data_IF_989498085579
#
_entry.id   IF_989498085579
#
_cell.length_a   1.000
_cell.length_b   1.000
_cell.length_c   1.000
_cell.angle_alpha   90.00
_cell.angle_beta   90.00
_cell.angle_gamma   90.00
#
_symmetry.space_group_name_H-M   'P 1'
#
loop_
_entity.id
_entity.type
_entity.pdbx_description
1 polymer ?
#
# COMPACT_ATOMS: atom_id res chain seq x y z
N UNK A 1 -4.11 1.60 0.14
CA UNK A 1 -5.56 1.44 -0.87
C UNK A 1 -5.10 0.90 -2.11
N UNK A 2 -4.72 1.19 -3.14
CA UNK A 2 -4.09 0.75 -4.10
C UNK A 2 -3.39 -1.01 -4.31
N UNK A 3 -2.02 -0.76 -3.49
CA UNK A 3 -1.50 -2.46 -3.36
C UNK A 3 -2.83 -3.39 -2.81
N UNK A 4 -3.85 -3.00 -2.17
CA UNK A 4 -4.48 -4.14 -1.73
C UNK A 4 -5.46 -4.32 -2.65
N UNK A 5 -6.14 -3.28 -3.67
CA UNK A 5 -6.84 -3.17 -4.94
C UNK A 5 -6.19 -4.07 -5.90
N UNK A 6 -4.78 -4.04 -6.24
CA UNK A 6 -4.28 -4.42 -6.97
C UNK A 6 -4.17 -6.29 -6.37
N UNK A 7 -3.72 -6.36 -5.20
CA UNK A 7 -3.75 -8.24 -4.68
C UNK A 7 -5.23 -8.69 -5.02
N UNK A 8 -6.38 -7.81 -4.66
CA UNK A 8 -7.59 -8.71 -5.18
C UNK A 8 -7.31 -8.91 -7.10
N UNK A 9 -7.41 -8.17 -7.30
CA UNK A 9 -6.87 -7.93 -8.95
C UNK A 9 -6.12 -8.63 -9.13
N UNK A 10 -5.11 -9.12 -9.05
CA UNK A 10 -3.80 -10.51 -8.93
C UNK A 10 -4.63 -11.43 -8.77
N UNK A 11 -4.79 -11.80 -7.58
CA UNK A 11 -5.86 -12.63 -7.22
C UNK A 11 -6.60 -13.40 -8.17
N UNK A 12 -7.56 -12.39 -8.69
CA UNK A 12 -9.22 -13.02 -9.99
C UNK A 12 -8.12 -13.16 -11.02
N UNK A 13 -7.00 -12.77 -11.36
CA UNK A 13 -5.99 -12.90 -12.63
C UNK A 13 -5.52 -14.32 -12.77
N UNK A 14 -5.07 -14.70 -11.27
CA UNK A 14 -4.26 -16.19 -11.22
C UNK A 14 -5.51 -16.96 -10.71
N UNK A 15 -7.19 -17.06 -10.57
CA UNK A 15 -7.83 -17.32 -10.02
C UNK A 15 -7.90 -18.31 -8.51
N UNK A 16 -6.37 -17.30 -7.99
CA UNK A 16 -6.18 -17.70 -6.38
C UNK A 16 -7.25 -17.25 -5.54
N UNK A 17 -6.70 -18.33 -4.33
CA UNK A 17 -7.73 -17.24 -2.89
C UNK A 17 -6.80 -16.27 -2.52
N UNK A 18 -7.06 -15.25 -1.77
CA UNK A 18 -6.37 -13.98 -1.33
C UNK A 18 -6.35 -14.44 0.14
N UNK A 19 -5.27 -14.22 0.69
CA UNK A 19 -5.38 -13.87 2.35
C UNK A 19 -5.14 -12.93 2.62
N UNK A 20 -6.20 -12.35 3.92
CA UNK A 20 -5.81 -10.80 3.96
C UNK A 20 -4.42 -10.10 3.84
N UNK A 21 -3.97 -8.81 3.42
CA UNK A 21 -2.83 -8.56 3.53
C UNK A 21 -2.02 -8.18 4.78
N UNK A 22 -1.36 -8.82 5.04
CA UNK A 22 -0.60 -7.98 6.08
C UNK A 22 -0.43 -6.35 6.04
N UNK A 23 -0.62 -5.54 6.49
CA UNK A 23 -0.06 -4.11 6.77
C UNK A 23 1.69 -3.98 6.59
N UNK A 24 2.71 -3.58 6.08
CA UNK A 24 4.24 -3.43 6.58
C UNK A 24 4.12 -2.65 7.46
N UNK A 25 4.44 -2.98 8.52
CA UNK A 25 5.20 -2.27 9.87
C UNK A 25 6.33 -0.79 9.19
N UNK A 26 6.47 0.43 9.34
CA UNK A 26 7.63 0.94 8.45
C UNK A 26 8.32 0.87 9.40
N UNK A 27 9.55 1.27 9.37
CA UNK A 27 10.58 1.26 10.52
C UNK A 27 10.48 2.34 10.93
N UNK A 28 10.07 3.67 10.45
CA UNK A 28 10.13 4.82 11.04
C UNK A 28 9.07 5.00 11.92
N UNK A 29 7.47 4.92 11.40
CA UNK A 29 6.35 4.66 12.34
C UNK A 29 5.92 4.00 13.20
N UNK A 30 6.96 2.38 13.13
CA UNK A 30 6.27 1.24 14.09
C UNK A 30 4.91 1.14 14.37
N UNK A 31 4.39 1.38 13.79
CA UNK A 31 3.23 1.13 13.61
C UNK A 31 2.39 -0.34 13.66
N UNK A 32 1.63 -0.68 14.43
CA UNK A 32 1.00 -1.67 14.81
C UNK A 32 -0.47 -2.55 14.11
N UNK A 33 -0.99 -1.40 13.46
CA UNK A 33 -2.13 -1.27 13.41
C UNK A 33 -2.09 -2.10 12.18
N UNK A 34 -3.03 -2.86 12.20
CA UNK A 34 -3.53 -4.25 11.59
C UNK A 34 -4.75 -3.79 10.69
N UNK A 35 -4.92 -4.35 9.05
CA UNK A 35 -5.89 -4.06 8.13
C UNK A 35 -6.92 -3.74 9.18
N UNK A 36 -8.02 -4.69 9.53
CA UNK A 36 -9.32 -4.74 10.33
C UNK A 36 -9.37 -3.64 11.42
N UNK A 37 -8.32 -2.76 12.33
CA UNK A 37 -8.51 -1.74 12.81
C UNK A 37 -8.41 -1.00 11.84
N UNK A 38 -8.64 -0.40 10.84
CA UNK A 38 -8.58 0.26 9.47
C UNK A 38 -10.02 0.29 8.44
N UNK A 39 -9.94 -1.37 8.39
CA UNK A 39 -11.14 -1.37 7.43
C UNK A 39 -12.26 -2.48 8.04
N UNK A 40 -13.39 -2.20 7.44
CA UNK A 40 -14.41 -3.21 7.72
C UNK A 40 -14.44 -4.11 6.71
N UNK A 41 -13.49 -5.31 7.46
CA UNK A 41 -13.14 -6.76 6.59
C UNK A 41 -14.35 -7.97 6.38
N UNK A 42 -15.15 -7.51 7.49
CA UNK A 42 -16.31 -8.61 6.98
C UNK A 42 -17.45 -8.29 5.51
N UNK A 43 -17.40 -6.75 5.91
CA UNK A 43 -18.06 -5.99 4.25
C UNK A 43 -17.18 -6.03 3.34
N UNK A 44 -15.82 -5.85 3.61
CA UNK A 44 -14.48 -6.46 2.13
C UNK A 44 -14.83 -7.87 1.88
N UNK A 45 -15.23 -8.89 2.48
CA UNK A 45 -14.85 -10.31 2.40
C UNK A 45 -16.20 -10.58 1.55
N UNK A 46 -17.44 -10.18 2.33
CA UNK A 46 -18.91 -10.52 1.88
C UNK A 46 -18.87 -9.55 0.53
N UNK A 47 -18.62 -8.18 0.27
CA UNK A 47 -18.47 -7.37 -1.34
C UNK A 47 -17.70 -8.30 -2.43
N UNK A 48 -16.91 -8.84 -1.96
CA UNK A 48 -16.01 -9.59 -3.44
C UNK A 48 -16.16 -11.05 -3.28
N UNK A 49 -17.09 -11.85 -2.74
CA UNK A 49 -17.14 -12.80 -2.47
C UNK A 49 -17.66 -13.86 -4.11
N UNK A 50 -18.13 -13.10 -4.64
CA UNK A 50 -18.58 -13.22 -6.32
C UNK A 50 -17.40 -13.30 -7.26
N UNK A 51 -15.79 -11.98 -6.52
CA UNK A 51 -14.95 -12.03 -7.82
C UNK A 51 -13.77 -12.89 -7.12
N UNK A 52 -13.63 -12.81 -5.54
CA UNK A 52 -12.20 -13.67 -5.50
C UNK A 52 -12.58 -14.27 -3.84
N UNK A 53 -11.97 -15.34 -3.78
CA UNK A 53 -12.08 -16.33 -2.57
C UNK A 53 -11.27 -15.46 -1.78
N UNK A 54 -11.72 -14.84 -0.65
CA UNK A 54 -11.13 -14.29 0.65
C UNK A 54 -11.24 -15.09 1.60
N UNK A 55 -9.77 -14.86 2.58
CA UNK A 55 -9.51 -16.01 3.68
C UNK A 55 -9.01 -15.12 5.02
N UNK A 56 -9.50 -15.07 5.99
CA UNK A 56 -8.82 -13.78 7.23
C UNK A 56 -7.41 -14.12 7.48
N UNK A 57 -7.24 -15.93 7.82
CA UNK A 57 -5.73 -15.98 8.01
C UNK A 57 -5.40 -17.25 7.33
N UNK A 58 -4.19 -17.33 7.43
CA UNK A 58 -3.20 -18.37 7.05
C UNK A 58 -4.03 -19.85 7.15
N UNK A 59 -4.28 -20.79 6.60
CA UNK A 59 -5.23 -21.59 6.85
C UNK A 59 -4.48 -22.99 7.65
N UNK A 60 -5.55 -23.35 8.51
CA UNK A 60 -4.48 -24.48 9.63
C UNK A 60 -4.06 -25.52 9.51
N UNK A 61 -4.08 -26.41 8.45
CA UNK A 61 -3.36 -27.30 7.53
C UNK A 61 -2.06 -26.88 7.21
N UNK A 62 -1.53 -25.70 7.17
CA UNK A 62 -0.16 -25.09 6.80
C UNK A 62 0.60 -24.72 8.08
N UNK A 63 1.07 -26.02 8.54
CA UNK A 63 1.95 -25.68 9.76
C UNK A 63 2.55 -24.77 9.63
N UNK A 64 3.23 -24.67 8.72
CA UNK A 64 4.39 -23.00 8.70
C UNK A 64 4.60 -21.74 8.70
N UNK A 65 3.32 -21.13 9.59
CA UNK A 65 2.68 -20.29 9.64
C UNK A 65 4.31 -18.92 9.38
N UNK A 66 4.87 -19.26 10.09
CA UNK A 66 6.29 -18.34 10.79
C UNK A 66 6.80 -18.72 9.28
N UNK A 67 7.30 -20.03 9.21
CA UNK A 67 8.25 -19.24 7.39
C UNK A 67 7.79 -18.74 6.22
N UNK A 68 6.12 -18.49 6.06
CA UNK A 68 5.36 -17.35 4.84
C UNK A 68 6.41 -16.05 5.30
N UNK A 69 6.50 -15.98 6.28
CA UNK A 69 7.13 -14.74 6.40
C UNK A 69 8.49 -14.53 6.33
N UNK A 70 9.43 -15.36 6.68
CA UNK A 70 10.97 -15.38 6.36
C UNK A 70 11.70 -15.77 5.48
N UNK A 71 10.67 -17.06 4.57
CA UNK A 71 11.15 -17.85 3.96
C UNK A 71 11.47 -17.14 2.18
N UNK A 72 12.52 -17.46 1.89
CA UNK A 72 13.13 -16.96 0.65
C UNK A 72 12.15 -17.61 -0.48
N UNK A 73 11.97 -18.72 0.11
CA UNK A 73 11.51 -20.01 -0.89
C UNK A 73 10.09 -19.78 -1.33
N UNK A 74 9.14 -19.78 -0.09
CA UNK A 74 8.02 -18.98 -0.35
C UNK A 74 7.79 -17.79 -0.52
N UNK A 75 8.62 -16.79 -0.60
CA UNK A 75 8.51 -15.58 -1.38
C UNK A 75 8.67 -15.16 -3.17
N UNK A 76 7.86 -14.61 -3.49
CA UNK A 76 7.89 -13.82 -5.13
C UNK A 76 8.44 -12.33 -4.56
N UNK A 77 9.56 -12.48 -5.07
CA UNK A 77 10.53 -11.06 -4.98
C UNK A 77 10.64 -10.75 -6.57
N UNK A 78 10.90 -9.56 -6.50
CA UNK A 78 11.30 -8.97 -8.00
C UNK A 78 10.42 -8.77 -8.71
N UNK A 79 9.20 -9.02 -8.92
CA UNK A 79 7.88 -8.68 -9.49
C UNK A 79 8.32 -7.31 -10.12
N UNK A 80 7.97 -7.00 -11.74
CA UNK A 80 8.37 -6.11 -12.13
C UNK A 80 7.65 -4.75 -11.83
N UNK A 81 7.91 -3.55 -11.82
CA UNK A 81 7.12 -2.40 -11.67
C UNK A 81 6.10 -2.49 -13.08
N UNK A 82 4.61 -2.51 -12.86
CA UNK A 82 3.35 -2.07 -13.62
C UNK A 82 3.67 -3.39 -14.15
N UNK A 83 3.99 -4.54 -13.83
CA UNK A 83 4.28 -5.63 -14.59
C UNK A 83 2.70 -6.22 -15.29
N UNK A 84 2.53 -6.41 -16.20
CA UNK A 84 1.01 -6.68 -16.93
C UNK A 84 0.57 -8.09 -16.56
N UNK A 85 -1.22 -8.67 -16.37
CA UNK A 85 -1.14 -9.41 -16.08
C UNK A 85 -0.60 -10.97 -16.22
N UNK A 86 -0.46 -11.44 -17.69
CA UNK A 86 0.38 -12.32 -18.05
C UNK A 86 1.53 -12.77 -17.06
N UNK A 87 2.51 -11.81 -16.86
CA UNK A 87 3.68 -12.23 -15.82
C UNK A 87 3.02 -13.01 -14.72
N UNK A 88 2.08 -12.63 -14.05
CA UNK A 88 1.63 -13.37 -12.88
C UNK A 88 0.99 -14.44 -13.66
N UNK A 89 0.33 -15.22 -14.35
CA UNK A 89 0.22 -16.51 -14.65
C UNK A 89 1.37 -17.13 -15.05
N UNK A 90 2.24 -16.40 -15.77
CA UNK A 90 3.50 -17.43 -16.29
C UNK A 90 4.88 -17.15 -15.40
N UNK A 91 4.75 -16.28 -14.47
CA UNK A 91 5.38 -16.51 -13.49
C UNK A 91 5.45 -16.86 -11.80
N UNK A 92 4.48 -16.35 -11.45
CA UNK A 92 4.12 -16.35 -10.29
C UNK A 92 3.26 -17.83 -9.94
N UNK A 93 1.48 -17.52 -10.47
CA UNK A 93 0.72 -19.05 -10.71
C UNK A 93 1.64 -20.12 -10.51
N UNK A 94 2.24 -20.65 -11.53
CA UNK A 94 3.27 -21.78 -11.35
C UNK A 94 4.07 -22.22 -9.57
N UNK A 95 4.62 -21.15 -9.21
CA UNK A 95 4.77 -21.70 -8.28
C UNK A 95 3.92 -21.65 -6.82
N UNK A 96 2.45 -20.40 -6.69
CA UNK A 96 2.16 -21.40 -5.77
C UNK A 96 1.16 -22.56 -5.91
N UNK A 97 0.81 -22.71 -7.24
CA UNK A 97 0.22 -24.59 -7.56
C UNK A 97 1.90 -25.26 -6.96
N UNK A 98 2.65 -25.19 -6.79
CA UNK A 98 4.22 -25.80 -6.49
C UNK A 98 3.89 -25.61 -4.41
N UNK A 99 4.25 -24.39 -4.38
CA UNK A 99 3.69 -24.23 -2.61
C UNK A 99 2.89 -24.06 -2.15
N UNK A 100 2.13 -23.96 -2.23
CA UNK A 100 0.56 -23.82 -1.99
C UNK A 100 -0.15 -22.31 -1.67
N UNK A 101 1.28 -21.68 -0.77
CA UNK A 101 0.62 -20.63 -0.44
C UNK A 101 2.29 -19.65 -0.87
N UNK A 102 2.33 -18.39 -1.33
CA UNK A 102 3.20 -17.58 -1.64
C UNK A 102 2.92 -16.29 -1.10
N UNK A 103 3.96 -15.92 -0.67
CA UNK A 103 4.22 -14.16 -0.43
C UNK A 103 4.70 -13.53 -1.22
N UNK A 104 4.20 -12.80 -1.83
CA UNK A 104 4.48 -11.67 -2.54
C UNK A 104 5.25 -10.26 -2.04
N UNK A 105 6.19 -9.91 -1.99
CA UNK A 105 6.58 -8.87 -1.05
C UNK A 105 8.18 -8.28 -1.87
N UNK A 106 8.45 -6.76 -2.41
CA UNK A 106 7.38 -5.93 -1.16
C UNK A 106 6.15 -6.13 -2.71
N UNK A 107 5.17 -5.68 -2.32
CA UNK A 107 3.89 -5.41 -3.57
C UNK A 107 3.70 -4.43 -3.48
N UNK A 108 4.03 -2.98 -3.77
CA UNK A 108 3.77 -1.68 -3.88
C UNK A 108 3.87 -1.42 -5.54
N UNK A 109 3.38 -0.80 -6.41
CA UNK A 109 2.97 -0.70 -7.55
C UNK A 109 3.24 -2.08 -8.94
N UNK A 110 2.79 -3.08 -8.27
CA UNK A 110 3.36 -4.16 -9.19
C UNK A 110 2.18 -4.97 -9.84
N UNK A 111 0.95 -4.11 -10.39
CA UNK A 111 0.62 -4.45 -11.24
C UNK A 111 0.05 -3.09 -12.29
N UNK A 112 0.25 -3.72 -13.68
CA UNK A 112 -0.08 -2.23 -14.77
C UNK A 112 -1.47 -1.83 -14.78
N UNK A 113 -1.09 -0.67 -15.28
CA UNK A 113 -2.69 -0.06 -15.54
C UNK A 113 -3.04 -0.47 -17.29
N UNK A 114 -2.26 -0.41 -18.46
CA UNK A 114 -3.13 -0.50 -19.68
C UNK A 114 -2.61 -1.96 -20.36
N UNK A 115 -1.71 -2.26 -19.73
CA UNK A 115 -1.59 -4.59 -19.65
C UNK A 115 -2.38 -4.97 -18.88
N UNK A 116 -3.79 -4.53 -18.90
CA UNK A 116 -4.64 -5.54 -17.76
C UNK A 116 -5.96 -5.36 -18.44
N UNK A 117 -6.73 -6.54 -18.51
CA UNK A 117 -8.12 -6.22 -19.07
C UNK A 117 -8.99 -5.42 -18.41
N UNK A 118 -10.11 -4.38 -19.23
CA UNK A 118 -10.83 -3.67 -18.63
C UNK A 118 -11.44 -3.56 -17.37
N UNK A 119 -12.01 -5.14 -17.67
CA UNK A 119 -12.83 -5.87 -16.09
C UNK A 119 -12.30 -6.25 -14.63
N UNK A 120 -10.87 -6.52 -15.00
CA UNK A 120 -9.57 -5.98 -13.84
C UNK A 120 -9.36 -4.74 -13.50
N UNK A 121 -9.49 -3.86 -14.34
CA UNK A 121 -9.46 -2.68 -13.58
C UNK A 121 -10.97 -2.25 -13.23
N UNK A 122 -11.85 -2.31 -13.71
CA UNK A 122 -13.28 -2.32 -12.95
C UNK A 122 -13.54 -2.55 -11.75
N UNK A 123 -12.34 -4.39 -11.32
CA UNK A 123 -12.75 -4.96 -10.45
C UNK A 123 -11.93 -3.94 -9.19
N UNK A 124 -11.21 -3.25 -9.39
CA UNK A 124 -9.76 -2.46 -9.28
C UNK A 124 -10.40 -1.27 -8.14
N UNK A 125 -10.78 -0.41 -9.22
CA UNK A 125 -12.30 0.28 -8.96
C UNK A 125 -13.25 -0.14 -7.99
N UNK A 126 -13.77 -0.98 -8.01
CA UNK A 126 -15.31 -1.53 -7.06
C UNK A 126 -14.17 -1.99 -5.79
N UNK A 127 -12.87 -2.68 -5.58
CA UNK A 127 -12.48 -2.43 -4.42
C UNK A 127 -11.89 -1.49 -3.72
N UNK A 128 -11.64 -0.34 -4.61
CA UNK A 128 -11.02 1.04 -4.08
C UNK A 128 -12.19 1.09 -2.95
N UNK A 129 -13.17 1.90 -4.18
CA UNK A 129 -14.62 2.49 -3.76
C UNK A 129 -15.61 2.15 -2.83
N UNK A 130 -15.80 0.44 -3.14
CA UNK A 130 -16.52 -0.20 -2.62
C UNK A 130 -16.77 -1.36 -1.59
N UNK A 131 -16.00 -1.82 -1.81
CA UNK A 131 -15.42 -2.84 -0.64
C UNK A 131 -14.04 -2.25 0.36
N UNK A 132 -13.14 -1.59 0.44
CA UNK A 132 -12.77 -1.23 0.69
C UNK A 132 -12.83 0.19 1.77
N UNK A 133 -14.31 -0.03 2.76
CA UNK A 133 -14.56 0.74 3.87
C UNK A 133 -13.82 1.18 5.10
N UNK A 134 -13.85 1.61 5.53
CA UNK A 134 -13.36 2.55 6.93
C UNK A 134 -14.41 1.91 7.98
N UNK A 135 -13.87 1.28 9.12
CA UNK A 135 -14.75 1.17 9.97
C UNK A 135 -15.34 2.26 10.60
N UNK A 136 -16.52 1.96 11.05
CA UNK A 136 -17.74 3.05 11.22
C UNK A 136 -17.10 4.02 11.94
N UNK A 137 -16.42 4.04 13.03
CA UNK A 137 -16.26 5.05 14.27
C UNK A 137 -15.02 5.82 13.10
N UNK A 138 -14.31 5.69 12.66
CA UNK A 138 -13.87 6.07 11.43
C UNK A 138 -14.20 7.29 10.74
N UNK A 139 -15.34 6.47 10.09
CA UNK A 139 -16.22 7.01 9.03
C UNK A 139 -16.81 8.18 9.52
N UNK A 140 -17.70 7.82 11.14
CA UNK A 140 -18.22 9.43 11.81
C UNK A 140 -17.48 10.05 12.36
N UNK A 141 -16.21 9.83 12.02
CA UNK A 141 -15.79 11.06 12.84
C UNK A 141 -15.12 11.70 11.56
N UNK A 142 -14.80 11.37 10.51
CA UNK A 142 -14.46 11.65 9.47
C UNK A 142 -15.34 12.99 9.13
N UNK A 143 -16.80 12.39 9.17
CA UNK A 143 -17.92 12.84 8.58
C UNK A 143 -18.45 13.97 9.60
N UNK A 144 -18.74 13.97 10.86
CA UNK A 144 -18.40 15.23 12.05
C UNK A 144 -17.01 16.01 12.03
N UNK A 145 -16.25 15.69 11.53
CA UNK A 145 -15.14 16.60 11.37
C UNK A 145 -15.97 17.95 10.11
N UNK A 146 -15.71 17.11 8.61
CA UNK A 146 -16.39 17.68 7.59
C UNK A 146 -17.73 18.66 7.80
N UNK A 147 -18.57 18.26 8.78
CA UNK A 147 -19.42 19.00 9.08
C UNK A 147 -19.58 19.99 9.76
N UNK A 148 -18.78 19.91 10.96
CA UNK A 148 -17.75 21.24 11.37
C UNK A 148 -17.44 22.11 10.65
N UNK A 149 -16.72 22.00 9.95
CA UNK A 149 -15.72 22.84 8.93
C UNK A 149 -17.29 23.33 8.00
N UNK A 150 -17.96 22.85 7.58
CA UNK A 150 -18.93 23.45 6.61
C UNK A 150 -19.74 24.44 7.67
N UNK A 151 -20.31 24.26 8.75
CA UNK A 151 -20.74 24.83 10.12
C UNK A 151 -20.13 25.95 10.43
N UNK A 152 -19.02 26.26 10.11
CA UNK A 152 -17.91 27.18 11.00
C UNK A 152 -18.20 28.10 9.27
N UNK A 153 -18.43 28.43 8.43
CA UNK A 153 -18.53 29.26 6.72
C UNK A 153 -19.75 29.77 7.68
N UNK A 154 -20.98 29.20 7.94
CA UNK A 154 -21.96 30.21 7.73
C UNK A 154 -23.16 30.39 6.33
N UNK A 155 -22.22 29.37 5.85
CA UNK A 155 -22.76 29.73 4.30
C UNK A 155 -22.19 28.29 3.80
N UNK A 156 -23.56 27.78 2.27
CA UNK A 156 -23.56 26.15 1.61
C UNK A 156 -21.65 26.49 1.03
N UNK A 157 -20.93 27.40 1.21
CA UNK A 157 -19.45 27.50 0.45
C UNK A 157 -18.60 26.53 0.88
N UNK A 158 -17.90 25.55 -0.13
CA UNK A 158 -16.98 24.57 0.51
C UNK A 158 -15.58 25.18 0.94
N UNK A 159 -14.87 24.38 1.94
CA UNK A 159 -14.04 24.61 2.44
C UNK A 159 -12.86 23.49 1.50
N UNK A 160 -11.74 24.28 1.70
CA UNK A 160 -10.43 23.91 1.12
C UNK A 160 -9.78 22.70 2.39
N UNK A 161 -9.80 21.49 1.79
CA UNK A 161 -8.56 20.40 2.66
C UNK A 161 -7.85 20.68 2.02
N UNK A 162 -6.58 20.73 2.80
CA UNK A 162 -4.55 20.58 2.15
C UNK A 162 -3.80 19.72 2.78
N UNK A 163 -3.90 18.20 2.54
CA UNK A 163 -2.63 17.55 3.12
C UNK A 163 -1.45 17.74 2.52
N UNK A 164 -0.58 18.31 3.84
CA UNK A 164 0.67 18.80 3.67
C UNK A 164 1.63 17.40 3.66
N UNK A 165 1.85 16.83 3.28
CA UNK A 165 3.34 15.49 3.93
C UNK A 165 4.30 16.06 3.99
N UNK A 166 4.59 16.66 5.26
CA UNK A 166 5.50 17.04 5.63
C UNK A 166 6.13 16.08 7.27
N UNK A 167 6.24 14.98 6.61
CA UNK A 167 6.71 13.89 7.48
C UNK A 167 8.26 13.23 7.38
N UNK A 168 9.29 13.05 8.35
CA UNK A 168 10.45 12.99 8.40
C UNK A 168 11.10 12.29 6.94
N UNK A 169 10.46 11.15 6.49
CA UNK A 169 10.36 10.48 5.19
C UNK A 169 10.19 11.16 3.74
N UNK A 170 9.45 11.83 3.91
CA UNK A 170 9.36 12.57 2.51
C UNK A 170 10.29 13.95 2.55
N UNK A 171 10.39 14.26 3.80
CA UNK A 171 11.29 16.11 3.59
C UNK A 171 13.00 15.22 3.56
N UNK A 172 13.39 14.04 3.94
CA UNK A 172 14.30 13.27 3.03
C UNK A 172 14.37 13.03 2.37
N UNK A 173 13.43 12.25 1.90
CA UNK A 173 13.41 11.35 0.46
C UNK A 173 13.46 12.62 -0.52
N UNK A 174 13.17 14.01 -0.20
CA UNK A 174 12.69 15.24 -1.70
C UNK A 174 14.15 15.67 -1.69
N UNK A 175 15.26 15.65 -0.90
CA UNK A 175 16.18 16.27 -1.25
C UNK A 175 16.08 17.93 -1.21
N UNK A 176 15.02 18.00 -1.01
CA UNK A 176 14.78 19.68 -1.46
C UNK A 176 15.80 20.37 0.28
N UNK A 177 16.15 21.81 -0.32
CA UNK A 177 16.31 22.41 1.00
C UNK A 177 15.23 22.83 1.52
N UNK A 178 14.76 22.89 2.94
CA UNK A 178 13.76 23.52 3.57
C UNK A 178 14.10 24.60 4.53
N UNK A 179 15.08 25.16 4.23
CA UNK A 179 15.83 26.73 4.90
C UNK A 179 16.32 26.58 6.72
N UNK A 180 16.98 25.17 6.85
CA UNK A 180 16.90 25.33 8.26
C UNK A 180 18.42 25.49 8.53
N UNK A 181 18.66 25.57 10.06
CA UNK A 181 20.20 25.89 10.15
C UNK A 181 20.70 25.02 9.86
N UNK A 182 21.97 25.67 10.04
CA UNK A 182 23.79 24.85 9.96
C UNK A 182 23.33 22.99 10.52
N UNK A 183 22.95 23.18 11.63
CA UNK A 183 22.86 21.83 12.16
C UNK A 183 21.41 20.86 11.91
N UNK A 184 20.19 21.42 11.88
CA UNK A 184 19.36 20.89 11.14
C UNK A 184 19.69 19.87 9.29
N UNK A 185 20.60 21.48 8.58
CA UNK A 185 20.93 20.49 7.48
C UNK A 185 21.83 19.54 7.58
N UNK A 186 22.76 19.87 8.46
CA UNK A 186 23.67 18.26 9.24
C UNK A 186 23.09 17.14 9.79
N UNK A 187 21.82 17.23 10.20
CA UNK A 187 21.05 16.41 10.73
C UNK A 187 20.12 15.38 9.37
N UNK A 188 19.94 16.43 8.47
CA UNK A 188 18.94 15.50 7.49
C UNK A 188 19.95 15.08 6.37
N UNK A 189 21.22 15.79 6.42
CA UNK A 189 22.25 14.95 5.68
C UNK A 189 22.59 13.80 6.15
N UNK A 190 22.81 13.08 7.23
CA UNK A 190 23.42 12.15 8.07
C UNK A 190 21.89 11.31 7.70
N UNK A 191 21.02 11.76 8.05
CA UNK A 191 19.65 10.86 8.09
C UNK A 191 19.13 10.39 6.81
N UNK A 192 19.68 11.57 5.61
CA UNK A 192 19.45 10.62 4.36
C UNK A 192 20.32 10.02 3.43
N UNK A 193 21.81 10.17 3.92
CA UNK A 193 22.71 9.13 3.97
C UNK A 193 22.66 7.64 4.17
N UNK A 194 22.24 7.47 5.88
CA UNK A 194 21.57 6.38 6.33
C UNK A 194 20.26 5.75 5.11
N UNK A 195 19.20 6.75 5.10
CA UNK A 195 18.15 5.52 4.72
C UNK A 195 17.57 5.76 3.17
N UNK A 196 18.51 6.73 2.46
CA UNK A 196 18.52 6.31 1.01
C UNK A 196 20.30 6.88 0.62
N UNK A 197 21.06 5.67 0.57
CA UNK A 197 22.36 5.93 0.50
C UNK A 197 22.41 5.47 -1.19
N UNK A 198 21.36 5.12 -1.43
CA UNK A 198 21.81 4.85 -3.69
C UNK A 198 20.92 6.18 -4.23
N UNK A 199 20.62 7.10 -3.38
CA UNK A 199 20.31 8.81 -3.84
C UNK A 199 20.99 9.67 -3.52
N UNK A 200 21.63 9.41 -2.43
CA UNK A 200 22.74 10.30 -1.94
C UNK A 200 24.12 9.90 -2.17
N UNK A 201 24.11 10.91 -3.50
CA UNK A 201 25.32 10.66 -4.16
C UNK A 201 26.50 11.98 -4.01
N UNK A 202 27.28 11.67 -3.78
CA UNK A 202 28.60 12.79 -3.63
C UNK A 202 28.70 14.36 -3.66
N UNK A 203 27.27 14.21 -1.81
CA UNK A 203 27.28 15.41 -1.00
C UNK A 203 26.14 16.49 -2.22
N UNK A 204 25.74 15.74 -3.39
CA UNK A 204 25.05 16.35 -4.06
C UNK A 204 23.53 16.72 -3.46
N UNK A 205 23.01 17.99 -2.48
CA UNK A 205 21.61 18.65 -2.67
C UNK A 205 21.31 18.44 -3.93
N UNK A 206 20.54 17.57 -4.56
CA UNK A 206 19.83 17.75 -5.54
C UNK A 206 18.88 19.03 -6.20
N UNK A 207 19.41 19.82 -6.02
CA UNK A 207 18.64 20.94 -6.21
C UNK A 207 18.82 22.24 -7.02
N UNK A 208 20.10 21.57 -8.14
CA UNK A 208 20.83 21.74 -9.08
C UNK A 208 19.68 21.60 -10.92
N UNK A 209 19.15 20.39 -9.76
CA UNK A 209 18.24 19.42 -10.80
C UNK A 209 17.22 19.79 -10.63
N UNK A 210 16.50 20.62 -9.80
CA UNK A 210 15.23 20.96 -9.06
C UNK A 210 14.34 21.84 -9.85
N UNK A 211 15.02 22.63 -10.54
CA UNK A 211 14.83 23.86 -11.00
C UNK A 211 14.48 23.73 -13.02
#
# INVERSE_FOLDING_TARGET
RIAICNAVAVAKIMNATLILPVLKQDQIWKDKTNLEDIFDVDHFIEYLKDDVRIVRDIPDWFTDKAELFTSIRRTVKNIPKYAPAQFYIDNVLPRIKEKKIMALKPFVDRLGYDNVPPEINRLRCRVNYHALKFLPEIDEMANLLASRMRNRTGNPNPYMALHLRFEKGMVGLSFCDFVGTREEKAMMAAYRQKEWPRRYKNGSHLWQLAL
#
